data_IF_995590445824
#
_entry.id   IF_995590445824
#
_cell.length_a   1.000
_cell.length_b   1.000
_cell.length_c   1.000
_cell.angle_alpha   90.00
_cell.angle_beta   90.00
_cell.angle_gamma   90.00
#
_symmetry.space_group_name_H-M   'P 1'
#
loop_
_entity.id
_entity.type
_entity.pdbx_description
1 polymer ?
#
# COMPACT_ATOMS: atom_id res chain seq x y z
N UNK A 1 30.97 8.37 -12.15
CA UNK A 1 29.86 7.97 -11.96
C UNK A 1 29.57 6.71 -13.43
N UNK A 2 29.09 5.87 -13.02
CA UNK A 2 28.19 5.18 -14.23
C UNK A 2 26.95 5.22 -14.28
N UNK A 3 26.40 5.55 -15.52
CA UNK A 3 24.96 6.14 -16.15
C UNK A 3 23.57 5.38 -15.26
N UNK A 4 23.75 3.46 -15.08
CA UNK A 4 22.87 3.11 -13.90
C UNK A 4 23.04 3.97 -12.84
N UNK A 5 24.17 4.03 -11.75
CA UNK A 5 24.02 4.63 -11.07
C UNK A 5 23.10 6.17 -10.71
N UNK A 6 23.71 7.04 -12.02
CA UNK A 6 22.34 8.43 -11.85
C UNK A 6 20.56 7.65 -12.03
N UNK A 7 20.32 6.58 -12.88
CA UNK A 7 19.02 6.35 -13.47
C UNK A 7 18.29 5.55 -11.83
N UNK A 8 19.51 5.05 -11.05
CA UNK A 8 18.83 4.73 -10.03
C UNK A 8 18.80 5.77 -8.77
N UNK A 9 19.50 6.78 -8.53
CA UNK A 9 19.20 8.20 -7.85
C UNK A 9 17.89 8.91 -8.44
N UNK A 10 17.66 8.79 -9.68
CA UNK A 10 16.74 9.89 -10.03
C UNK A 10 15.10 9.14 -10.08
N UNK A 11 15.67 7.38 -10.09
CA UNK A 11 14.37 6.86 -9.75
C UNK A 11 13.95 6.98 -8.25
N UNK A 12 15.00 7.07 -7.38
CA UNK A 12 14.79 7.01 -5.63
C UNK A 12 13.89 8.56 -5.66
N UNK A 13 14.83 9.38 -6.14
CA UNK A 13 14.25 10.64 -5.47
C UNK A 13 13.00 11.02 -6.30
N UNK A 14 12.30 10.58 -7.56
CA UNK A 14 10.88 10.21 -7.75
C UNK A 14 10.26 9.89 -6.85
N UNK A 15 10.42 8.53 -6.76
CA UNK A 15 9.59 7.69 -5.41
C UNK A 15 9.40 8.34 -4.12
N UNK A 16 10.50 9.11 -4.02
CA UNK A 16 10.35 9.75 -1.86
C UNK A 16 9.12 10.77 -2.26
N UNK A 17 9.49 11.37 -3.34
CA UNK A 17 8.08 12.50 -3.93
C UNK A 17 6.77 12.08 -4.00
N UNK A 18 6.76 11.02 -4.01
CA UNK A 18 5.16 10.52 -3.87
C UNK A 18 4.51 10.21 -2.39
N UNK A 19 2.92 10.22 -3.03
CA UNK A 19 2.38 10.13 -1.29
C UNK A 19 1.03 8.94 -2.08
N UNK A 20 0.99 8.20 -0.64
CA UNK A 20 0.37 7.02 -0.83
C UNK A 20 -0.65 7.39 -1.72
N UNK A 21 -2.02 8.28 -1.87
CA UNK A 21 -2.67 8.99 -2.44
C UNK A 21 -2.46 9.23 -4.46
N UNK A 22 -1.01 9.21 -4.38
CA UNK A 22 -0.59 9.06 -5.89
C UNK A 22 -0.26 7.36 -6.14
N UNK A 23 -0.07 6.97 -5.25
CA UNK A 23 -0.04 5.16 -5.79
C UNK A 23 -1.14 4.98 -6.13
N UNK A 24 -2.29 5.11 -5.41
CA UNK A 24 -3.61 4.92 -5.49
C UNK A 24 -4.25 5.45 -6.93
N UNK A 25 -3.69 6.56 -7.28
CA UNK A 25 -3.97 6.73 -8.81
C UNK A 25 -3.27 6.14 -10.09
N UNK A 26 -2.26 5.39 -9.30
CA UNK A 26 -1.16 4.57 -10.29
C UNK A 26 -0.02 5.28 -11.16
N UNK A 27 0.13 6.14 -10.32
CA UNK A 27 1.36 7.15 -10.82
C UNK A 27 2.28 6.50 -10.31
N UNK A 28 3.38 6.29 -11.11
CA UNK A 28 4.82 5.72 -11.49
C UNK A 28 5.38 6.50 -12.89
N UNK A 29 6.50 6.04 -12.72
CA UNK A 29 7.72 6.43 -13.51
C UNK A 29 8.08 5.33 -14.80
N UNK A 30 7.72 6.15 -16.06
CA UNK A 30 8.24 4.89 -17.24
C UNK A 30 9.59 5.44 -17.73
N UNK A 31 10.23 4.15 -18.07
CA UNK A 31 11.24 4.39 -18.84
C UNK A 31 11.64 5.54 -19.73
N UNK A 32 10.81 6.53 -20.54
CA UNK A 32 10.00 7.77 -21.42
C UNK A 32 10.08 8.47 -20.04
N UNK A 33 9.87 8.88 -19.31
CA UNK A 33 9.46 10.04 -18.53
C UNK A 33 11.15 10.19 -17.39
N UNK A 34 11.89 8.71 -17.27
CA UNK A 34 13.10 9.40 -16.47
C UNK A 34 14.18 9.17 -17.37
N UNK A 35 14.26 9.06 -19.06
CA UNK A 35 15.34 9.16 -19.99
C UNK A 35 14.89 10.73 -20.51
N UNK A 36 13.87 11.43 -20.28
CA UNK A 36 13.11 12.94 -20.57
C UNK A 36 14.24 13.75 -19.56
N UNK A 37 14.15 13.20 -18.32
CA UNK A 37 14.41 14.11 -17.14
C UNK A 37 16.28 14.02 -17.21
N UNK A 38 16.63 12.81 -17.52
CA UNK A 38 18.02 12.69 -17.57
C UNK A 38 18.63 13.16 -18.71
N UNK A 39 18.26 13.26 -20.22
CA UNK A 39 18.75 13.56 -21.36
C UNK A 39 19.11 12.29 -21.84
N UNK A 40 18.53 11.16 -21.72
CA UNK A 40 18.71 10.00 -21.77
C UNK A 40 18.09 9.30 -23.02
N UNK A 41 18.51 8.52 -23.81
CA UNK A 41 17.72 7.75 -24.78
C UNK A 41 17.26 6.29 -23.67
N UNK A 42 15.55 6.58 -24.09
CA UNK A 42 14.63 5.51 -23.48
C UNK A 42 15.05 4.41 -23.23
N UNK A 43 15.54 3.61 -24.59
CA UNK A 43 15.78 2.63 -24.66
C UNK A 43 17.46 2.17 -24.15
N UNK A 44 18.27 3.18 -23.76
CA UNK A 44 18.95 2.72 -22.08
C UNK A 44 18.63 2.76 -21.64
N UNK A 45 17.76 4.00 -21.03
CA UNK A 45 17.25 3.91 -19.69
C UNK A 45 16.37 2.32 -19.31
N UNK A 46 15.67 2.16 -20.25
CA UNK A 46 15.00 1.16 -20.14
C UNK A 46 15.81 -0.59 -19.84
N UNK A 47 16.84 -0.57 -20.40
CA UNK A 47 18.25 -1.73 -20.59
C UNK A 47 18.31 -1.88 -19.26
N UNK A 48 18.83 -0.21 -18.24
CA UNK A 48 19.39 -0.37 -16.65
C UNK A 48 18.71 -0.42 -16.07
N UNK A 49 17.20 -0.09 -16.11
CA UNK A 49 16.23 -0.21 -15.17
C UNK A 49 16.26 -2.04 -15.29
N UNK A 50 16.17 -2.26 -16.29
CA UNK A 50 15.56 -3.78 -16.20
C UNK A 50 16.90 -4.71 -15.29
N UNK A 51 18.42 -4.15 -15.90
CA UNK A 51 19.60 -4.46 -15.01
C UNK A 51 19.20 -4.36 -13.23
N UNK A 52 18.85 -3.17 -12.71
CA UNK A 52 18.48 -2.93 -11.85
C UNK A 52 17.41 -3.79 -10.63
N UNK A 53 16.24 -3.78 -11.82
CA UNK A 53 15.20 -5.31 -11.75
C UNK A 53 15.64 -6.39 -11.28
N UNK A 54 16.35 -7.15 -11.96
CA UNK A 54 17.30 -8.51 -11.68
C UNK A 54 17.99 -7.79 -10.62
N UNK A 55 18.77 -6.85 -10.42
CA UNK A 55 19.73 -6.95 -9.08
C UNK A 55 18.54 -6.53 -7.69
N UNK A 56 17.26 -6.52 -8.22
CA UNK A 56 16.33 -6.74 -7.14
C UNK A 56 16.16 -5.04 -6.16
N UNK A 57 16.47 -3.89 -6.93
CA UNK A 57 16.89 -2.66 -6.20
C UNK A 57 15.89 -1.93 -6.65
N UNK A 58 14.92 -2.26 -7.86
CA UNK A 58 13.51 -1.87 -8.25
C UNK A 58 12.19 -2.70 -8.37
N UNK A 59 11.25 -1.89 -8.52
CA UNK A 59 10.00 -2.87 -8.54
C UNK A 59 9.50 -2.15 -10.04
N UNK A 60 8.99 -3.50 -10.56
CA UNK A 60 8.46 -3.58 -12.39
C UNK A 60 6.98 -3.16 -12.36
N UNK A 61 6.30 -3.06 -12.88
CA UNK A 61 4.98 -3.46 -13.26
C UNK A 61 5.15 -4.23 -14.71
N UNK A 62 4.04 -5.25 -14.87
CA UNK A 62 3.51 -5.99 -15.87
C UNK A 62 2.62 -5.15 -16.92
N UNK A 63 2.26 -4.07 -16.73
CA UNK A 63 1.08 -3.32 -17.21
C UNK A 63 1.62 -2.72 -18.68
N UNK A 64 0.60 -2.59 -19.70
CA UNK A 64 1.57 -1.51 -20.63
C UNK A 64 0.34 -0.38 -20.24
N UNK A 65 0.95 0.57 -20.36
CA UNK A 65 2.50 1.19 -20.15
C UNK A 65 3.29 -0.15 -18.50
N UNK A 66 4.82 -0.41 -19.05
CA UNK A 66 5.75 -0.58 -17.91
C UNK A 66 5.73 0.76 -17.01
N UNK A 67 5.88 0.59 -15.59
CA UNK A 67 6.38 1.80 -14.79
C UNK A 67 7.39 0.62 -13.70
N UNK A 68 8.12 1.71 -13.47
CA UNK A 68 9.08 1.44 -12.69
C UNK A 68 9.29 2.22 -11.26
N UNK A 69 9.22 2.02 -10.10
CA UNK A 69 9.73 2.62 -8.27
C UNK A 69 10.75 1.51 -8.19
N UNK A 70 11.28 2.81 -7.14
CA UNK A 70 12.49 2.61 -6.29
C UNK A 70 12.30 0.96 -4.87
N UNK A 71 12.74 0.00 -4.93
CA UNK A 71 12.14 -0.51 -3.85
C UNK A 71 12.10 -0.43 -2.50
N UNK A 72 13.44 0.43 -2.09
CA UNK A 72 13.41 1.14 -0.70
C UNK A 72 12.56 2.01 -0.32
N UNK A 73 12.72 3.30 -1.72
CA UNK A 73 11.90 4.56 -1.21
C UNK A 73 9.80 3.77 -1.38
N UNK A 74 9.98 2.97 -1.84
CA UNK A 74 8.52 2.37 -1.71
C UNK A 74 8.08 1.64 -0.03
N UNK A 75 8.75 0.79 0.03
CA UNK A 75 8.80 0.09 1.32
C UNK A 75 8.95 1.44 2.69
N UNK A 76 9.43 2.19 2.74
CA UNK A 76 9.01 3.33 3.75
C UNK A 76 8.12 4.07 3.63
N UNK A 77 7.39 4.25 2.13
CA UNK A 77 6.07 5.20 1.58
C UNK A 77 4.82 4.00 2.53
N UNK A 78 5.38 2.74 1.92
CA UNK A 78 4.14 1.34 2.42
C UNK A 78 3.90 0.92 4.05
N UNK A 79 5.48 1.36 4.07
CA UNK A 79 5.59 1.04 5.77
C UNK A 79 5.37 -0.40 6.11
N UNK A 80 5.78 -1.28 5.12
CA UNK A 80 6.08 -2.73 5.07
C UNK A 80 7.28 -3.24 4.01
N UNK A 81 8.02 -4.47 4.28
CA UNK A 81 8.87 -4.47 3.27
C UNK A 81 8.13 -5.62 2.50
N UNK A 82 8.79 -5.33 1.13
CA UNK A 82 8.29 -6.26 0.16
C UNK A 82 9.07 -7.51 -0.10
N UNK A 83 8.37 -8.41 -0.07
CA UNK A 83 8.90 -9.63 0.00
C UNK A 83 9.66 -9.53 -1.71
N UNK A 84 10.49 -10.70 -1.86
CA UNK A 84 11.07 -11.10 -3.39
C UNK A 84 10.06 -11.27 -4.28
N UNK A 85 9.21 -12.03 -3.81
CA UNK A 85 7.64 -12.24 -4.88
C UNK A 85 7.23 -10.78 -5.42
N UNK A 86 7.34 -9.94 -4.52
CA UNK A 86 6.33 -9.00 -4.90
C UNK A 86 6.97 -7.91 -5.68
N UNK A 87 8.36 -8.26 -6.36
CA UNK A 87 9.22 -7.45 -7.08
C UNK A 87 8.10 -7.00 -8.42
N UNK A 88 7.27 -7.39 -8.55
CA UNK A 88 6.63 -7.59 -10.12
C UNK A 88 5.14 -7.49 -9.74
N UNK A 89 4.32 -6.21 -9.80
CA UNK A 89 3.36 -5.97 -9.67
C UNK A 89 2.26 -5.60 -11.11
N UNK A 90 0.92 -6.04 -11.10
CA UNK A 90 0.15 -5.74 -12.20
C UNK A 90 -0.82 -3.96 -12.16
N UNK A 91 -0.53 -3.82 -10.95
CA UNK A 91 -0.95 -2.40 -11.15
C UNK A 91 -0.28 -1.92 -9.30
N UNK A 92 0.23 -0.56 -9.61
CA UNK A 92 0.84 0.05 -8.39
C UNK A 92 0.22 -0.19 -7.22
N UNK A 93 -1.32 0.28 -7.64
CA UNK A 93 -2.51 0.10 -6.17
C UNK A 93 -2.74 -1.03 -5.36
N UNK A 94 -2.24 -2.43 -5.92
CA UNK A 94 -1.79 -3.46 -4.94
C UNK A 94 -0.68 -3.58 -3.98
N UNK A 95 0.21 -2.55 -4.35
CA UNK A 95 1.60 -2.51 -3.13
C UNK A 95 1.07 -1.57 -2.06
N UNK A 96 -0.12 -0.37 -2.42
CA UNK A 96 -0.89 -0.09 -0.96
C UNK A 96 -1.34 -1.54 0.18
N UNK A 97 -0.87 -0.83 1.74
CA UNK A 97 -1.10 -1.43 3.04
C UNK A 97 -2.77 -2.29 2.81
N UNK A 98 -2.95 -3.14 2.28
CA UNK A 98 -4.34 -3.62 2.51
C UNK A 98 -4.86 -3.25 3.59
N UNK A 99 -5.49 -2.45 3.88
CA UNK A 99 -6.19 -2.69 5.05
C UNK A 99 -6.85 -3.89 5.58
N UNK A 100 -6.94 -4.53 6.15
CA UNK A 100 -6.62 -5.75 6.77
C UNK A 100 -8.42 -6.08 6.60
N UNK A 101 -8.40 -6.80 5.63
CA UNK A 101 -10.07 -7.52 4.68
C UNK A 101 -9.65 -8.33 6.20
N UNK A 102 -10.44 -8.04 7.41
CA UNK A 102 -10.80 -8.79 8.47
C UNK A 102 -11.56 -10.41 7.81
N UNK A 103 -11.28 -11.36 8.12
CA UNK A 103 -11.56 -12.84 7.61
C UNK A 103 -12.83 -12.38 7.65
N UNK A 104 -13.36 -13.83 6.54
CA UNK A 104 -14.76 -13.81 6.87
C UNK A 104 -15.59 -14.84 7.85
N UNK A 105 -14.36 -14.82 9.15
CA UNK A 105 -14.74 -15.81 10.28
C UNK A 105 -14.79 -14.04 11.62
N UNK A 106 -14.55 -12.71 11.20
CA UNK A 106 -14.90 -11.86 11.91
C UNK A 106 -16.52 -11.48 11.98
N UNK A 107 -16.51 -11.08 13.68
CA UNK A 107 -17.87 -11.60 14.35
C UNK A 107 -18.64 -10.60 14.59
N UNK A 108 -17.96 -9.18 13.76
CA UNK A 108 -19.02 -8.03 13.19
C UNK A 108 -19.16 -7.72 11.97
N UNK A 109 -18.93 -9.58 11.34
CA UNK A 109 -19.46 -9.13 9.65
C UNK A 109 -21.05 -9.70 9.80
N UNK A 110 -21.32 -9.88 11.01
CA UNK A 110 -22.88 -10.52 11.38
C UNK A 110 -23.75 -8.88 11.37
N UNK A 111 -22.83 -7.84 11.82
CA UNK A 111 -23.89 -6.82 12.57
C UNK A 111 -24.51 -6.08 11.12
N UNK A 112 -25.27 -5.44 10.73
CA UNK A 112 -25.92 -4.65 10.20
C UNK A 112 -24.88 -3.46 9.88
N UNK A 113 -24.57 -3.11 8.56
CA UNK A 113 -24.14 -1.91 8.39
C UNK A 113 -22.63 -1.83 8.88
N UNK A 114 -21.79 -3.04 9.53
CA UNK A 114 -20.87 -3.05 10.56
C UNK A 114 -19.42 -2.43 8.84
N UNK A 115 -19.51 -2.78 7.73
CA UNK A 115 -18.57 -1.68 6.62
C UNK A 115 -19.45 -0.84 6.04
N UNK A 116 -20.34 -0.33 6.53
CA UNK A 116 -20.77 1.19 6.24
C UNK A 116 -20.76 2.06 7.44
N UNK A 117 -22.09 2.01 7.75
CA UNK A 117 -22.63 3.57 9.22
C UNK A 117 -22.07 3.18 10.16
N UNK A 118 -21.99 1.61 10.65
CA UNK A 118 -21.06 1.46 11.97
C UNK A 118 -19.83 0.87 11.57
N UNK A 119 -19.16 1.47 10.80
CA UNK A 119 -17.41 0.78 10.72
C UNK A 119 -16.59 1.74 11.24
N UNK A 120 -16.64 2.78 11.60
CA UNK A 120 -15.58 3.67 12.76
C UNK A 120 -15.78 3.25 13.72
N UNK A 121 -17.06 2.16 14.38
CA UNK A 121 -17.60 1.89 15.65
C UNK A 121 -16.76 0.67 16.05
N UNK A 122 -16.97 -0.35 14.70
CA UNK A 122 -16.42 -1.57 14.27
C UNK A 122 -14.82 -1.27 14.78
N UNK A 123 -14.36 -0.76 13.86
CA UNK A 123 -12.98 0.06 13.75
C UNK A 123 -12.56 0.08 15.30
N UNK A 124 -13.03 0.50 15.78
CA UNK A 124 -13.14 1.38 17.23
C UNK A 124 -13.13 0.17 18.32
N UNK A 125 -13.97 -0.95 17.98
CA UNK A 125 -14.43 -2.11 18.94
C UNK A 125 -12.73 -3.02 18.78
N UNK A 126 -12.52 -3.64 17.45
CA UNK A 126 -11.82 -4.25 17.01
C UNK A 126 -10.68 -4.17 17.44
N UNK A 127 -9.82 -2.80 17.58
CA UNK A 127 -8.84 -1.84 18.02
C UNK A 127 -8.11 -1.86 19.54
N UNK A 128 -10.12 -2.14 20.53
CA UNK A 128 -10.03 -2.30 21.97
C UNK A 128 -9.80 -3.70 22.23
N UNK A 129 -10.55 -4.35 21.59
CA UNK A 129 -10.32 -5.91 21.59
C UNK A 129 -8.41 -6.63 21.29
N UNK A 130 -8.09 -5.87 20.44
CA UNK A 130 -6.65 -6.12 20.01
C UNK A 130 -5.46 -5.72 20.98
N UNK A 131 -6.13 -4.51 21.93
CA UNK A 131 -5.06 -3.83 22.49
C UNK A 131 -4.25 -4.80 23.66
N UNK A 132 -2.96 -4.98 24.12
CA UNK A 132 -2.42 -5.54 25.48
C UNK A 132 -3.77 -5.62 26.53
N UNK A 133 -3.82 -6.52 27.21
CA UNK A 133 -4.95 -6.68 28.30
C UNK A 133 -6.58 -5.77 28.14
N UNK A 134 -6.78 -5.58 26.58
CA UNK A 134 -7.90 -5.49 26.11
C UNK A 134 -7.85 -3.51 26.52
N UNK A 135 -8.97 -2.60 25.69
CA UNK A 135 -9.23 -1.56 25.95
C UNK A 135 -10.77 -1.55 26.54
N UNK A 136 -11.04 -0.54 27.86
CA UNK A 136 -11.76 -0.43 28.28
C UNK A 136 -13.06 0.51 27.28
N UNK A 137 -13.99 -0.28 27.11
CA UNK A 137 -14.91 1.03 26.01
C UNK A 137 -16.41 1.05 27.06
N UNK A 138 -17.19 2.10 26.57
CA UNK A 138 -18.55 2.42 26.74
C UNK A 138 -18.88 2.55 25.91
N UNK A 139 -20.25 1.73 25.73
CA UNK A 139 -21.60 1.74 24.69
C UNK A 139 -22.39 2.93 24.51
N UNK A 140 -22.05 3.58 24.34
CA UNK A 140 -23.69 5.09 24.13
C UNK A 140 -24.44 5.12 23.13
N UNK A 141 -26.00 5.24 23.34
CA UNK A 141 -26.50 5.48 22.52
C UNK A 141 -28.31 5.48 23.00
N UNK A 142 -29.43 5.65 22.05
CA UNK A 142 -31.23 5.09 22.73
C UNK A 142 -30.91 3.88 23.02
N UNK A 143 -32.20 3.68 23.77
CA UNK A 143 -32.66 1.80 23.96
C UNK A 143 -32.79 1.75 22.44
N UNK A 144 -32.56 0.54 22.44
CA UNK A 144 -32.97 -0.47 21.41
C UNK A 144 -32.15 -0.74 20.17
N UNK A 145 -30.68 0.01 20.34
CA UNK A 145 -30.13 0.04 19.25
C UNK A 145 -29.18 -0.81 18.77
N UNK A 146 -29.43 -2.12 19.64
CA UNK A 146 -28.14 -3.14 19.42
C UNK A 146 -26.77 -2.61 20.07
N UNK A 147 -26.65 -2.13 21.44
CA UNK A 147 -25.69 -1.83 22.29
C UNK A 147 -25.23 -3.26 23.06
N UNK A 148 -26.08 -3.49 23.33
CA UNK A 148 -25.46 -5.38 23.89
C UNK A 148 -25.28 -6.10 23.09
N UNK A 149 -25.69 -6.25 21.85
CA UNK A 149 -25.54 -6.93 20.49
C UNK A 149 -24.35 -6.78 20.42
N UNK A 150 -23.53 -5.40 20.02
CA UNK A 150 -22.45 -5.01 19.75
C UNK A 150 -21.50 -5.53 21.15
N UNK A 151 -21.90 -5.76 22.60
CA UNK A 151 -20.41 -5.91 23.19
C UNK A 151 -20.56 -7.74 22.98
N UNK A 152 -21.30 -7.99 23.18
CA UNK A 152 -21.71 -9.64 23.05
C UNK A 152 -20.46 -10.07 21.89
N UNK A 153 -20.39 -8.89 20.52
CA UNK A 153 -19.87 -9.34 19.56
C UNK A 153 -18.11 -9.43 19.80
N UNK A 154 -18.11 -8.31 20.86
CA UNK A 154 -16.56 -7.86 21.41
C UNK A 154 -15.88 -8.87 22.10
N UNK A 155 -16.93 -9.87 23.11
CA UNK A 155 -16.50 -11.23 23.61
C UNK A 155 -16.17 -11.98 23.27
#
# INVERSE_FOLDING_TARGET
>A
MRRIDVIHKELERLTYGLELSDLAKEKAFTAEAIGFNLGLARNSVSKDLNQLWNEGLVVKSQGRPVFFLHRHALELLINRKLDDCECIVHSVASLLPKKEKYTDDDPFSGLIGYDRSLRDAVEKGRAAVLYPHGLHVLLTGASGVGKTFFAELMH
#
